data_IF_264197131673
#
_entry.id   IF_264197131673
#
_cell.length_a   1.000
_cell.length_b   1.000
_cell.length_c   1.000
_cell.angle_alpha   90.00
_cell.angle_beta   90.00
_cell.angle_gamma   90.00
#
_symmetry.space_group_name_H-M   'P 1'
#
loop_
_entity.id
_entity.type
_entity.pdbx_description
1 polymer ?
#
# COMPACT_ATOMS: atom_id res chain seq x y z
N UNK A 1 9.63 8.32 2.76
CA UNK A 1 8.15 8.92 2.88
C UNK A 1 7.79 7.87 3.72
N UNK A 2 8.05 6.80 3.99
CA UNK A 2 7.27 5.76 4.31
C UNK A 2 7.30 6.16 6.34
N UNK A 3 8.20 6.68 6.63
CA UNK A 3 8.30 7.69 8.21
C UNK A 3 7.36 8.35 8.05
N UNK A 4 7.24 9.43 6.79
CA UNK A 4 6.28 10.72 7.16
C UNK A 4 4.77 9.87 7.17
N UNK A 5 4.14 8.90 6.54
CA UNK A 5 3.50 8.38 6.43
C UNK A 5 3.17 7.62 8.23
N UNK A 6 3.83 7.37 8.40
CA UNK A 6 4.08 6.51 10.04
C UNK A 6 3.09 7.41 11.22
N UNK A 7 4.44 8.98 10.98
CA UNK A 7 3.85 10.05 11.82
C UNK A 7 2.67 10.60 11.90
N UNK A 8 2.24 10.17 10.32
CA UNK A 8 0.93 10.97 9.91
C UNK A 8 0.15 10.69 9.87
N UNK A 9 -0.47 8.88 10.54
CA UNK A 9 -1.33 7.98 11.24
C UNK A 9 -1.29 8.37 12.61
N UNK A 10 0.22 8.27 13.19
CA UNK A 10 0.38 8.27 14.56
C UNK A 10 -0.71 9.48 15.10
N UNK A 11 -0.28 11.00 14.58
CA UNK A 11 -0.89 12.13 14.60
C UNK A 11 -1.95 12.72 14.21
N UNK A 12 -2.35 12.11 13.18
CA UNK A 12 -3.52 12.84 12.69
C UNK A 12 -4.79 12.13 12.94
N UNK A 13 -5.84 13.04 12.86
CA UNK A 13 -7.31 12.36 13.19
C UNK A 13 -7.79 11.50 12.54
N UNK A 14 -8.52 10.30 12.50
CA UNK A 14 -9.21 8.86 12.62
C UNK A 14 -9.83 9.79 10.89
N UNK A 15 -9.72 10.87 10.10
CA UNK A 15 -10.64 10.95 8.97
C UNK A 15 -10.01 11.60 8.31
N UNK A 16 -8.27 11.78 8.00
CA UNK A 16 -7.52 12.07 7.41
C UNK A 16 -7.27 11.08 7.05
N UNK A 17 -6.73 11.73 5.56
CA UNK A 17 -5.55 10.50 4.55
C UNK A 17 -4.57 11.29 4.09
N UNK A 18 -3.38 10.51 3.94
CA UNK A 18 -2.37 10.94 3.56
C UNK A 18 -2.09 11.27 2.53
N UNK A 19 -2.79 10.61 1.34
CA UNK A 19 -2.36 11.19 -0.09
C UNK A 19 -3.12 12.53 -0.28
N UNK A 20 -4.30 12.98 0.09
CA UNK A 20 -4.64 13.75 0.51
C UNK A 20 -4.33 14.36 1.15
N UNK A 21 -4.56 14.57 2.72
CA UNK A 21 -4.28 15.57 3.03
C UNK A 21 -2.58 15.77 3.82
N UNK A 22 -2.72 14.92 4.00
CA UNK A 22 -1.03 14.46 4.62
C UNK A 22 -0.25 15.03 3.87
N UNK A 23 0.19 14.54 2.63
CA UNK A 23 1.18 14.15 1.70
C UNK A 23 2.02 15.23 1.30
N UNK A 24 3.26 15.62 1.81
CA UNK A 24 4.07 16.59 2.04
C UNK A 24 4.39 17.13 0.13
N UNK A 25 4.41 18.00 -0.35
CA UNK A 25 4.73 18.41 -1.53
C UNK A 25 6.21 18.16 -2.03
N UNK A 26 7.38 18.18 -1.33
CA UNK A 26 8.63 17.14 -1.83
C UNK A 26 8.66 15.75 -2.34
N UNK A 27 7.48 14.87 -1.63
CA UNK A 27 6.90 13.53 -2.49
C UNK A 27 6.66 13.57 -3.40
N UNK A 28 5.32 14.58 -3.61
CA UNK A 28 4.90 15.15 -4.35
C UNK A 28 5.59 15.00 -6.77
N UNK A 29 6.66 16.01 -5.45
CA UNK A 29 8.03 16.65 -6.90
C UNK A 29 8.60 15.40 -7.11
N UNK A 30 9.21 14.86 -6.52
CA UNK A 30 10.11 13.59 -6.81
C UNK A 30 9.81 12.40 -7.38
N UNK A 31 8.25 12.41 -7.38
CA UNK A 31 7.23 11.07 -7.68
C UNK A 31 7.56 11.92 -9.16
N UNK A 32 7.29 12.84 -9.16
CA UNK A 32 6.94 13.59 -10.64
C UNK A 32 8.10 13.11 -11.41
N UNK A 33 9.02 13.80 -11.32
CA UNK A 33 10.71 13.68 -11.64
C UNK A 33 11.06 12.30 -12.25
N UNK A 34 10.39 11.07 -11.30
CA UNK A 34 11.10 10.20 -11.45
C UNK A 34 9.55 9.35 -12.22
N UNK A 35 9.01 9.81 -12.38
CA UNK A 35 8.19 9.58 -13.68
C UNK A 35 8.43 10.12 -15.13
N UNK A 36 8.68 11.10 -15.13
CA UNK A 36 8.82 11.80 -16.02
C UNK A 36 10.18 11.27 -16.71
N UNK A 37 11.16 10.79 -16.07
CA UNK A 37 12.42 10.33 -16.28
C UNK A 37 12.25 8.55 -16.94
N UNK A 38 11.43 7.93 -16.34
CA UNK A 38 10.70 6.98 -16.86
C UNK A 38 10.32 6.93 -18.02
N UNK A 39 9.37 7.98 -18.33
CA UNK A 39 8.70 8.10 -19.44
C UNK A 39 10.18 7.92 -20.76
N UNK A 40 11.11 9.15 -20.26
CA UNK A 40 11.94 9.38 -21.48
C UNK A 40 12.75 8.12 -21.37
N UNK A 41 12.84 7.11 -20.65
CA UNK A 41 13.18 5.94 -20.75
C UNK A 41 12.93 4.66 -21.59
N UNK A 42 11.24 4.80 -21.50
CA UNK A 42 10.57 3.80 -21.91
C UNK A 42 10.35 3.33 -23.33
N UNK A 43 11.64 3.97 -24.46
CA UNK A 43 11.94 3.72 -25.66
C UNK A 43 12.86 2.39 -25.62
N UNK A 44 13.54 2.35 -24.24
CA UNK A 44 14.26 0.88 -23.91
C UNK A 44 13.05 0.03 -23.44
N UNK A 45 13.04 -1.38 -24.32
CA UNK A 45 12.47 -2.48 -23.83
C UNK A 45 13.06 -2.79 -22.30
N UNK A 46 11.72 -2.23 -21.36
CA UNK A 46 12.04 -2.63 -20.07
C UNK A 46 11.90 -4.41 -19.71
N UNK A 47 13.37 -4.74 -18.98
CA UNK A 47 13.68 -6.06 -19.19
C UNK A 47 12.71 -6.51 -17.63
N UNK A 48 11.78 -7.54 -17.29
CA UNK A 48 11.44 -8.08 -16.15
C UNK A 48 12.40 -8.10 -14.85
N UNK A 49 11.75 -7.49 -13.99
CA UNK A 49 12.43 -7.52 -12.31
C UNK A 49 13.37 -8.97 -12.34
N UNK A 50 14.22 -9.57 -11.84
CA UNK A 50 15.01 -10.84 -11.75
C UNK A 50 14.85 -11.03 -9.74
N UNK A 51 14.71 -9.65 -9.35
CA UNK A 51 15.32 -10.34 -7.92
C UNK A 51 14.25 -9.06 -6.83
N UNK A 52 13.93 -9.59 -6.16
CA UNK A 52 12.97 -8.36 -5.71
C UNK A 52 13.32 -7.03 -5.52
N UNK A 53 12.49 -5.52 -5.09
CA UNK A 53 13.14 -4.41 -4.35
C UNK A 53 13.55 -4.67 -3.27
N UNK A 54 15.27 -3.81 -3.04
CA UNK A 54 15.96 -3.33 -2.22
C UNK A 54 14.86 -2.71 -1.01
N UNK A 55 14.33 -1.38 -1.72
CA UNK A 55 12.76 -0.74 -1.23
C UNK A 55 11.41 -0.69 -2.22
N UNK A 56 10.46 -0.98 -1.75
CA UNK A 56 9.55 -0.52 -2.21
C UNK A 56 9.24 0.47 -3.09
N UNK A 57 8.73 0.01 -4.45
CA UNK A 57 8.70 0.51 -5.40
C UNK A 57 7.61 2.23 -5.15
N UNK A 58 6.78 1.88 -4.53
CA UNK A 58 5.29 2.57 -4.42
C UNK A 58 5.90 2.82 -2.69
N UNK A 59 6.18 4.15 -2.85
CA UNK A 59 6.12 5.15 -1.56
C UNK A 59 5.12 5.26 -0.68
N UNK A 60 4.10 5.50 -1.67
CA UNK A 60 3.33 5.53 -0.42
C UNK A 60 2.48 4.38 -0.37
N UNK A 61 2.97 3.05 -0.44
CA UNK A 61 2.39 1.73 0.04
C UNK A 61 2.07 1.54 1.50
N UNK A 62 2.33 2.17 2.48
CA UNK A 62 1.80 2.06 3.77
C UNK A 62 1.22 3.05 4.27
N UNK A 63 0.30 4.35 3.35
CA UNK A 63 -0.70 4.69 3.68
C UNK A 63 -2.05 4.13 2.91
N UNK A 64 -1.41 3.04 1.85
CA UNK A 64 -2.92 2.46 1.36
C UNK A 64 -2.96 1.28 2.28
N UNK A 65 -1.52 0.45 3.47
CA UNK A 65 -2.17 -0.69 4.39
C UNK A 65 -3.03 0.45 5.16
N UNK A 66 -2.55 1.74 5.96
CA UNK A 66 -3.52 2.24 7.19
C UNK A 66 -4.93 2.49 5.90
N UNK A 67 -5.33 2.85 5.28
CA UNK A 67 -6.59 2.99 4.82
C UNK A 67 -7.02 1.41 4.64
N UNK A 68 -6.26 0.73 4.69
CA UNK A 68 -6.85 -0.94 4.10
C UNK A 68 -7.19 -1.45 5.59
N UNK A 69 -6.79 -1.25 6.93
CA UNK A 69 -6.88 -1.61 8.15
C UNK A 69 -8.41 -0.53 8.60
N UNK A 70 -8.48 0.66 8.96
CA UNK A 70 -9.54 1.80 8.56
C UNK A 70 -11.04 0.51 7.90
N UNK A 71 -10.97 0.45 6.74
CA UNK A 71 -11.63 -0.32 5.48
C UNK A 71 -12.17 -1.67 6.19
N UNK A 72 -11.15 -2.35 6.47
CA UNK A 72 -11.22 -3.77 7.64
C UNK A 72 -11.81 -3.79 8.81
N UNK A 73 -11.74 -2.71 9.13
CA UNK A 73 -12.53 -2.30 10.79
C UNK A 73 -14.02 -2.00 10.58
N UNK A 74 -14.53 -1.01 9.86
CA UNK A 74 -15.00 -0.43 9.16
C UNK A 74 -16.37 -1.68 8.95
N UNK A 75 -15.76 -2.53 7.64
CA UNK A 75 -16.29 -3.80 6.85
C UNK A 75 -17.06 -4.73 8.87
N UNK A 76 -15.60 -4.90 9.57
CA UNK A 76 -16.30 -5.65 10.50
C UNK A 76 -17.17 -5.03 11.48
N UNK A 77 -17.86 -3.98 11.47
CA UNK A 77 -18.34 -2.86 11.82
C UNK A 77 -20.29 -3.43 11.17
N UNK A 78 -20.05 -3.83 9.63
CA UNK A 78 -21.13 -4.40 9.00
C UNK A 78 -21.11 -3.18 7.70
N UNK A 79 -20.43 -2.36 7.51
CA UNK A 79 -20.49 -1.49 6.52
C UNK A 79 -19.29 -2.09 5.22
N UNK A 80 -20.75 -3.21 4.69
CA UNK A 80 -20.53 -3.99 3.64
C UNK A 80 -20.13 -3.21 2.40
N UNK A 81 -19.99 -1.82 2.14
CA UNK A 81 -19.50 -1.24 0.88
C UNK A 81 -18.06 -1.26 0.87
N UNK A 82 -17.04 -1.60 1.73
CA UNK A 82 -16.14 -1.88 2.16
C UNK A 82 -15.22 -2.81 1.67
N UNK A 83 -15.99 -4.32 1.33
CA UNK A 83 -15.28 -4.78 0.67
C UNK A 83 -14.56 -4.65 -0.80
N UNK A 84 -15.50 -4.27 -1.71
CA UNK A 84 -14.61 -3.70 -2.87
C UNK A 84 -13.16 -3.52 -2.41
N UNK A 85 -13.17 -2.30 -1.83
CA UNK A 85 -11.40 -1.90 -1.74
C UNK A 85 -11.00 -2.48 -0.66
N UNK A 86 -11.25 -3.36 0.00
CA UNK A 86 -10.22 -4.59 0.22
C UNK A 86 -9.67 -5.61 -0.53
N UNK A 87 -10.40 -5.96 -1.58
CA UNK A 87 -10.28 -6.52 -2.60
C UNK A 87 -9.37 -6.21 -3.58
N UNK A 88 -8.97 -4.65 -3.60
CA UNK A 88 -8.48 -4.25 -4.30
C UNK A 88 -7.64 -3.82 -4.08
N UNK A 89 -7.27 -3.83 -2.83
CA UNK A 89 -5.87 -3.41 -2.42
C UNK A 89 -5.07 -4.94 -2.25
N UNK A 90 -5.51 -5.89 -2.15
CA UNK A 90 -5.07 -7.17 -1.97
C UNK A 90 -4.67 -7.44 -3.28
N UNK A 91 -5.59 -7.39 -4.57
CA UNK A 91 -5.13 -7.50 -5.90
C UNK A 91 -4.02 -6.49 -5.97
N UNK A 92 -3.54 -4.83 -5.29
CA UNK A 92 -2.35 -4.25 -5.99
C UNK A 92 -1.34 -4.56 -4.96
N UNK A 93 -1.62 -5.10 -3.71
CA UNK A 93 -0.49 -5.93 -3.30
C UNK A 93 0.29 -7.17 -4.09
N UNK A 94 -0.93 -7.90 -4.80
CA UNK A 94 -0.27 -9.26 -5.35
C UNK A 94 0.25 -8.94 -6.50
N UNK A 95 -0.11 -7.73 -7.45
CA UNK A 95 0.67 -7.76 -8.42
C UNK A 95 1.45 -7.15 -8.55
N UNK A 96 2.13 -5.81 -7.29
CA UNK A 96 3.37 -5.60 -7.16
C UNK A 96 4.47 -6.90 -6.10
N UNK A 97 3.91 -7.70 -6.18
CA UNK A 97 4.57 -8.64 -5.55
C UNK A 97 5.24 -9.53 -6.71
N UNK A 98 4.34 -10.02 -7.56
CA UNK A 98 4.51 -10.53 -8.93
C UNK A 98 5.14 -9.87 -9.68
N UNK A 99 5.34 -8.56 -9.69
CA UNK A 99 6.29 -7.79 -10.44
C UNK A 99 7.75 -7.09 -9.71
N UNK A 100 7.74 -8.07 -8.47
CA UNK A 100 8.55 -7.85 -7.37
C UNK A 100 9.34 -6.69 -7.59
N UNK A 101 8.04 -5.63 -7.24
CA UNK A 101 8.12 -4.37 -6.90
C UNK A 101 8.25 -4.16 -4.91
N UNK A 102 7.61 -5.05 -4.18
CA UNK A 102 7.51 -4.96 -2.79
C UNK A 102 9.09 -5.41 -2.29
N UNK A 103 9.32 -4.68 -1.40
CA UNK A 103 10.11 -5.19 -0.46
C UNK A 103 10.66 -6.26 0.76
N UNK A 104 11.13 -6.99 1.12
CA UNK A 104 11.17 -8.58 1.69
C UNK A 104 10.01 -7.56 3.31
N UNK A 105 10.85 -6.95 3.49
CA UNK A 105 10.52 -5.97 5.09
C UNK A 105 9.59 -5.98 5.17
N UNK A 106 8.21 -5.94 4.35
CA UNK A 106 6.81 -5.29 4.01
C UNK A 106 6.25 -7.36 4.79
N UNK A 107 7.38 -8.41 4.63
CA UNK A 107 6.37 -9.36 5.39
C UNK A 107 7.17 -10.04 6.59
N UNK A 108 7.98 -8.73 6.94
CA UNK A 108 8.59 -9.44 8.68
C UNK A 108 7.04 -9.88 9.56
N UNK A 109 7.43 -10.71 10.30
CA UNK A 109 6.63 -11.01 11.46
C UNK A 109 6.47 -9.35 12.54
N UNK A 110 5.89 -9.24 12.92
CA UNK A 110 4.75 -7.96 13.10
C UNK A 110 4.33 -6.60 12.24
N UNK A 111 5.04 -6.52 10.95
CA UNK A 111 4.65 -5.56 10.12
C UNK A 111 3.41 -5.42 10.14
N UNK A 112 2.80 -3.96 9.79
CA UNK A 112 1.26 -3.97 9.94
C UNK A 112 0.56 -4.76 9.05
N UNK A 113 1.55 -4.63 7.27
CA UNK A 113 0.75 -4.99 6.30
C UNK A 113 0.82 -6.80 6.81
N UNK A 114 1.52 -7.27 7.47
CA UNK A 114 1.26 -9.02 8.12
C UNK A 114 -0.06 -8.95 8.76
N UNK A 115 0.13 -8.37 9.77
CA UNK A 115 -0.68 -8.63 10.73
C UNK A 115 -1.93 -7.92 10.26
N UNK A 116 -1.93 -7.18 8.69
CA UNK A 116 -3.23 -6.71 7.81
C UNK A 116 -3.79 -7.68 7.26
N UNK A 117 -2.96 -9.09 6.88
CA UNK A 117 -2.73 -10.11 5.54
C UNK A 117 -3.83 -11.14 6.74
N UNK A 118 -3.22 -11.63 8.04
CA UNK A 118 -3.77 -12.23 8.73
C UNK A 118 -4.92 -11.54 8.49
N UNK A 119 -5.55 -11.01 9.74
CA UNK A 119 -7.27 -10.40 9.73
C UNK A 119 -7.84 -10.33 8.86
N UNK A 120 -7.65 -9.99 7.31
CA UNK A 120 -7.91 -9.94 6.04
C UNK A 120 -8.82 -11.40 6.28
N UNK A 121 -7.58 -12.49 6.20
CA UNK A 121 -7.73 -13.91 5.78
C UNK A 121 -8.67 -14.78 7.09
N UNK A 122 -8.73 -14.43 8.13
CA UNK A 122 -9.52 -14.60 8.99
C UNK A 122 -10.71 -13.86 9.07
N UNK A 123 -11.66 -12.50 8.60
CA UNK A 123 -12.53 -12.18 8.02
C UNK A 123 -12.75 -13.31 6.71
N UNK A 124 -12.24 -13.21 5.73
CA UNK A 124 -12.48 -14.31 4.65
C UNK A 124 -12.88 -15.21 4.87
N UNK A 125 -12.20 -15.92 5.93
CA UNK A 125 -12.87 -17.43 6.50
C UNK A 125 -14.05 -17.75 7.19
N UNK A 126 -14.65 -16.40 7.79
CA UNK A 126 -15.40 -16.72 8.67
C UNK A 126 -16.62 -16.25 7.95
N UNK A 127 -16.60 -15.32 6.71
CA UNK A 127 -17.72 -15.05 5.87
C UNK A 127 -17.42 -15.79 4.39
N UNK A 128 -16.65 -16.91 4.38
CA UNK A 128 -16.84 -17.81 3.15
C UNK A 128 -17.91 -18.70 3.38
N UNK A 129 -19.23 -19.09 2.02
CA UNK A 129 -19.90 -19.73 2.46
C UNK A 129 -19.66 -21.07 2.80
#
# INVERSE_FOLDING_TARGET
EPLDIAYFYRTANADKKYISDGRPRRHKVLQKWLEDKEKTRSSRVQRPRTKPASLTEDTCFWAYVEEAWKDLESLKKGQHQRLQSLEQFEQYVTNMKNALKISSDIFLEGSSFKLWSESWEEYKRAHSP
#
